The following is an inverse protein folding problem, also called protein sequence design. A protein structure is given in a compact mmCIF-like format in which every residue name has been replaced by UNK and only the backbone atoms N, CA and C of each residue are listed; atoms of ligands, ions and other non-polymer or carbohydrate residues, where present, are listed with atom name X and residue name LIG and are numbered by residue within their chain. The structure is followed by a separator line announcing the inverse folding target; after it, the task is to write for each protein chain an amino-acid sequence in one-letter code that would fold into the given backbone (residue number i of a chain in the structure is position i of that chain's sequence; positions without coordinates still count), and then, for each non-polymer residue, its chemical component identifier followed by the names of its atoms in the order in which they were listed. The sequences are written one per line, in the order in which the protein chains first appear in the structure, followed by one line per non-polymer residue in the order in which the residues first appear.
data_IF_846629400966
#
_entry.id   IF_846629400966
#
_cell.length_a   1.000
_cell.length_b   1.000
_cell.length_c   1.000
_cell.angle_alpha   90.00
_cell.angle_beta   90.00
_cell.angle_gamma   90.00
#
_symmetry.space_group_name_H-M   'P 1'
#
loop_
_entity.id
_entity.type
_entity.pdbx_description
1 polymer ?
#
# COMPACT_ATOMS: atom_id res chain seq x y z
N UNK A 1 -7.47 88.64 -5.21
CA UNK A 1 -8.25 87.86 -5.15
C UNK A 1 -8.85 87.12 -4.06
N UNK A 2 -10.06 87.59 -3.10
CA UNK A 2 -10.49 86.64 -2.08
C UNK A 2 -10.77 85.78 -2.41
N UNK A 3 -10.65 84.56 -1.74
CA UNK A 3 -11.39 82.75 -1.62
C UNK A 3 -12.62 83.32 -1.20
N UNK A 4 -13.76 82.79 -1.79
CA UNK A 4 -15.19 82.97 -1.11
C UNK A 4 -14.77 81.85 0.15
N UNK A 5 -15.66 82.08 0.89
CA UNK A 5 -15.95 80.93 2.28
C UNK A 5 -16.52 79.69 0.95
N UNK A 6 -17.71 79.82 0.51
CA UNK A 6 -18.35 78.90 -0.25
C UNK A 6 -17.16 77.81 -0.85
N UNK A 7 -16.29 78.27 -1.87
CA UNK A 7 -14.89 77.55 -2.11
C UNK A 7 -14.22 77.03 -1.13
N UNK A 8 -13.61 77.37 -0.02
CA UNK A 8 -13.24 76.68 0.95
C UNK A 8 -13.75 75.10 1.19
N UNK A 9 -15.40 75.64 1.65
CA UNK A 9 -16.18 74.91 2.15
C UNK A 9 -16.46 73.65 1.37
N UNK A 10 -16.42 74.33 -0.28
CA UNK A 10 -16.43 72.87 -1.32
C UNK A 10 -15.38 71.81 -1.42
N UNK A 11 -14.25 72.84 -1.37
CA UNK A 11 -12.85 72.11 -1.53
C UNK A 11 -12.63 70.81 -0.20
N UNK A 12 -13.39 71.67 0.85
CA UNK A 12 -12.96 70.74 2.30
C UNK A 12 -14.00 69.23 1.98
N UNK A 13 -15.36 69.70 1.95
CA UNK A 13 -15.87 68.64 1.29
C UNK A 13 -15.46 67.58 0.26
N UNK A 14 -14.83 67.58 -0.63
CA UNK A 14 -14.56 67.09 -1.76
C UNK A 14 -13.54 66.43 -1.37
N UNK A 15 -12.26 67.12 -0.30
CA UNK A 15 -11.07 66.30 0.38
C UNK A 15 -12.25 65.27 1.16
N UNK A 16 -12.78 65.43 2.14
CA UNK A 16 -13.60 64.67 3.21
C UNK A 16 -14.04 63.53 2.57
N UNK A 17 -14.82 63.46 0.97
CA UNK A 17 -15.29 62.64 0.28
C UNK A 17 -13.89 61.63 -0.11
N UNK A 18 -13.10 62.43 -0.75
CA UNK A 18 -11.78 61.49 -1.43
C UNK A 18 -11.61 60.70 -0.41
N UNK A 19 -10.78 61.35 0.99
CA UNK A 19 -10.62 60.20 1.94
C UNK A 19 -11.76 59.19 2.79
N UNK A 20 -12.79 59.40 2.29
CA UNK A 20 -13.40 58.53 2.75
C UNK A 20 -13.18 57.62 1.63
N UNK A 21 -13.61 57.92 0.68
CA UNK A 21 -13.45 56.90 -0.52
C UNK A 21 -12.46 55.80 -0.35
N UNK A 22 -11.13 56.57 -0.16
CA UNK A 22 -9.61 55.60 -0.34
C UNK A 22 -9.62 54.94 1.24
N UNK A 23 -10.46 55.64 2.06
CA UNK A 23 -10.56 54.62 3.29
C UNK A 23 -11.22 53.37 3.02
N UNK A 24 -12.35 53.51 2.88
CA UNK A 24 -13.63 52.58 2.28
C UNK A 24 -12.81 51.23 1.46
N UNK A 25 -11.93 51.93 -0.07
CA UNK A 25 -11.65 50.64 -0.51
C UNK A 25 -10.01 50.09 0.29
N UNK A 26 -9.35 50.76 1.15
CA UNK A 26 -8.28 50.10 1.98
C UNK A 26 -8.62 49.10 3.00
N UNK A 27 -9.88 49.57 3.19
CA UNK A 27 -10.49 48.36 3.86
C UNK A 27 -11.47 47.32 3.97
N UNK A 28 -11.43 47.64 2.50
CA UNK A 28 -12.05 46.79 1.31
C UNK A 28 -11.09 45.58 0.71
N UNK A 29 -9.88 46.00 0.52
CA UNK A 29 -8.68 45.27 0.10
C UNK A 29 -8.09 44.26 1.36
N UNK A 30 -7.92 45.19 2.58
CA UNK A 30 -7.58 43.91 3.63
C UNK A 30 -8.98 42.96 3.62
N UNK A 31 -10.29 43.17 3.60
CA UNK A 31 -11.08 42.17 4.13
C UNK A 31 -10.78 41.54 3.49
N UNK A 32 -10.39 41.56 1.98
CA UNK A 32 -10.13 40.31 0.73
C UNK A 32 -8.83 39.61 1.06
N UNK A 33 -8.05 40.58 1.50
CA UNK A 33 -6.57 39.25 1.66
C UNK A 33 -7.43 38.91 3.00
N UNK A 34 -7.33 38.90 4.17
CA UNK A 34 -7.95 38.41 5.03
C UNK A 34 -8.89 36.89 4.81
N UNK A 35 -9.78 37.22 3.32
CA UNK A 35 -10.45 36.11 2.60
C UNK A 35 -10.02 34.84 2.38
N UNK A 36 -8.94 35.34 1.59
CA UNK A 36 -7.83 34.81 0.59
C UNK A 36 -6.94 34.01 1.64
N UNK A 37 -6.25 34.41 2.43
CA UNK A 37 -5.59 33.66 3.59
C UNK A 37 -6.20 33.02 4.26
N UNK A 38 -7.70 33.01 4.78
CA UNK A 38 -7.93 31.93 5.06
C UNK A 38 -8.91 30.92 4.45
N UNK A 39 -8.71 31.42 3.17
CA UNK A 39 -8.93 30.10 2.58
C UNK A 39 -8.08 29.39 1.60
N UNK A 40 -6.87 29.77 1.73
CA UNK A 40 -5.67 29.17 1.60
C UNK A 40 -5.21 28.08 2.75
N UNK A 41 -5.29 28.85 3.89
CA UNK A 41 -5.47 27.94 4.98
C UNK A 41 -6.23 26.67 4.65
N UNK A 42 -7.28 27.02 4.38
CA UNK A 42 -8.77 25.59 4.20
C UNK A 42 -7.97 25.49 3.13
N UNK A 43 -7.27 25.07 2.40
CA UNK A 43 -6.76 24.32 0.99
C UNK A 43 -5.69 23.44 1.70
N UNK A 44 -4.30 24.12 2.03
CA UNK A 44 -3.73 23.59 2.67
C UNK A 44 -3.88 23.06 3.33
N UNK A 45 -4.71 22.68 4.54
CA UNK A 45 -5.38 21.77 5.84
C UNK A 45 -6.23 20.59 5.20
N UNK A 46 -6.52 21.05 3.91
CA UNK A 46 -7.68 19.94 3.18
C UNK A 46 -6.90 18.91 2.67
N UNK A 47 -5.86 19.50 1.73
CA UNK A 47 -4.64 18.98 0.94
C UNK A 47 -3.75 18.00 2.24
N UNK A 48 -2.84 19.14 3.10
CA UNK A 48 -3.10 18.09 4.23
C UNK A 48 -3.68 16.54 4.83
N UNK A 49 -4.66 16.80 4.87
CA UNK A 49 -5.71 15.81 5.38
C UNK A 49 -6.50 14.67 4.33
N UNK A 50 -5.88 15.14 3.05
CA UNK A 50 -6.11 14.08 2.06
C UNK A 50 -4.75 13.46 1.88
N UNK A 51 -3.66 13.98 1.97
CA UNK A 51 -2.24 13.55 1.34
C UNK A 51 -2.09 12.38 2.98
N UNK A 52 -2.44 12.79 4.38
CA UNK A 52 -2.47 11.58 5.60
C UNK A 52 -3.65 10.23 5.29
N UNK A 53 -4.56 10.59 4.61
CA UNK A 53 -5.66 9.40 3.97
C UNK A 53 -5.45 8.75 2.85
N UNK A 54 -4.55 9.42 1.98
CA UNK A 54 -3.83 8.85 0.56
C UNK A 54 -2.83 7.49 1.34
N UNK A 55 -1.70 8.11 2.17
CA UNK A 55 -0.71 7.40 3.10
C UNK A 55 -1.42 6.38 3.67
N UNK A 56 -2.27 6.39 4.75
CA UNK A 56 -3.11 5.56 5.76
C UNK A 56 -3.67 4.31 4.52
N UNK A 57 -4.14 4.46 3.17
CA UNK A 57 -4.63 3.81 2.77
C UNK A 57 -4.07 3.04 1.48
N UNK A 58 -2.44 3.21 1.48
CA UNK A 58 -0.74 2.75 0.56
C UNK A 58 -0.49 1.81 1.47
N UNK A 59 -0.51 2.13 3.20
CA UNK A 59 -0.18 1.26 4.02
C UNK A 59 -1.39 0.03 4.64
N UNK A 60 -2.33 0.12 4.14
CA UNK A 60 -3.68 -0.70 4.51
C UNK A 60 -3.53 -1.55 3.47
N UNK A 61 -3.21 -1.18 2.35
CA UNK A 61 -3.18 -2.04 0.95
C UNK A 61 -1.82 -2.87 0.81
N UNK A 62 -0.49 -2.50 1.32
CA UNK A 62 0.51 -2.97 1.59
C UNK A 62 0.70 -3.84 2.64
N UNK A 63 0.41 -3.87 3.43
CA UNK A 63 -0.07 -4.93 4.56
C UNK A 63 -0.84 -6.04 4.46
N UNK A 64 -1.76 -5.71 3.64
CA UNK A 64 -2.93 -6.38 2.75
C UNK A 64 -2.40 -7.54 1.88
N UNK A 65 -1.59 -6.69 1.19
CA UNK A 65 -0.44 -7.66 0.09
C UNK A 65 0.57 -8.50 0.40
N UNK A 66 0.95 -7.85 1.84
CA UNK A 66 1.51 -8.75 2.59
C UNK A 66 1.23 -10.33 2.96
N UNK A 67 0.19 -9.79 3.69
CA UNK A 67 -0.52 -11.02 4.36
C UNK A 67 -1.09 -11.93 3.08
N UNK A 68 -1.42 -11.74 2.46
CA UNK A 68 -1.76 -12.49 0.71
C UNK A 68 -0.62 -13.40 0.62
N UNK A 69 0.60 -12.84 -0.13
CA UNK A 69 1.89 -13.40 0.14
C UNK A 69 2.18 -14.62 0.89
N UNK A 70 2.28 -14.09 1.94
CA UNK A 70 2.22 -15.44 3.47
C UNK A 70 1.45 -15.88 3.30
N UNK A 71 -0.04 -15.92 3.31
CA UNK A 71 -0.73 -16.95 2.89
C UNK A 71 -0.80 -17.89 1.61
N UNK A 72 -0.35 -17.09 0.48
CA UNK A 72 0.13 -17.90 -0.59
C UNK A 72 1.41 -18.85 -0.49
N UNK A 73 2.64 -18.27 0.30
CA UNK A 73 3.58 -18.94 0.44
C UNK A 73 3.40 -20.36 1.74
N UNK A 74 2.84 -20.26 2.51
CA UNK A 74 1.74 -20.84 3.34
C UNK A 74 1.48 -22.18 3.01
N UNK A 75 0.50 -21.78 1.64
CA UNK A 75 0.13 -23.30 0.72
C UNK A 75 0.75 -23.60 -0.04
N UNK A 76 1.91 -22.79 -0.61
CA UNK A 76 3.02 -23.73 -1.47
C UNK A 76 3.33 -24.73 -0.49
N UNK A 77 3.92 -24.30 0.94
CA UNK A 77 4.66 -25.42 1.26
C UNK A 77 3.75 -26.35 2.06
N UNK A 78 2.55 -25.85 2.27
CA UNK A 78 1.90 -27.34 2.54
C UNK A 78 1.51 -28.21 1.19
N UNK A 79 1.55 -27.37 0.22
CA UNK A 79 1.09 -28.42 -1.15
C UNK A 79 2.33 -28.79 -1.60
N UNK A 80 3.69 -28.90 -1.17
CA UNK A 80 4.84 -29.36 -1.48
C UNK A 80 4.74 -30.67 -0.21
N UNK A 81 4.85 -30.22 1.29
CA UNK A 81 5.24 -31.23 1.53
C UNK A 81 3.74 -32.41 1.64
N UNK A 82 2.85 -31.98 0.82
CA UNK A 82 1.25 -33.55 0.84
C UNK A 82 2.24 -34.55 -0.51
N UNK A 83 2.80 -33.46 -1.16
CA UNK A 83 3.20 -33.87 -2.69
C UNK A 83 4.55 -34.99 -1.89
N UNK A 84 5.62 -34.43 -1.44
CA UNK A 84 6.78 -35.35 -0.84
C UNK A 84 6.01 -36.64 -0.25
N UNK A 85 5.08 -36.40 1.00
CA UNK A 85 4.67 -37.27 1.41
C UNK A 85 4.01 -38.48 0.55
N UNK A 86 3.32 -37.90 -0.40
CA UNK A 86 2.94 -38.72 -1.54
C UNK A 86 3.66 -39.74 -2.39
N UNK A 87 4.93 -39.05 -2.33
CA UNK A 87 6.06 -39.52 -3.26
C UNK A 87 6.67 -40.77 -2.25
N UNK A 88 7.02 -40.27 -1.35
CA UNK A 88 7.44 -41.33 -0.04
C UNK A 88 6.70 -42.62 -0.26
N UNK A 89 5.49 -42.22 -0.23
CA UNK A 89 4.31 -43.86 -0.33
C UNK A 89 4.21 -44.32 -1.54
N UNK A 90 4.49 -43.66 -2.55
CA UNK A 90 5.30 -44.55 -4.42
C UNK A 90 6.24 -44.87 -3.89
N UNK A 91 7.56 -44.69 -3.53
CA UNK A 91 8.91 -45.21 -3.35
C UNK A 91 8.64 -46.18 -2.25
N UNK A 92 7.82 -46.17 -0.97
CA UNK A 92 7.67 -47.38 -0.27
C UNK A 92 7.46 -48.33 -0.99
N UNK A 93 6.29 -48.37 -2.05
CA UNK A 93 5.18 -49.20 -2.75
C UNK A 93 6.27 -49.91 -3.59
N UNK A 94 7.12 -49.33 -4.27
CA UNK A 94 7.83 -49.65 -5.31
C UNK A 94 8.94 -50.47 -4.64
N UNK A 95 9.49 -50.02 -3.81
CA UNK A 95 10.96 -51.05 -3.01
C UNK A 95 10.07 -52.21 -2.68
N UNK A 96 8.91 -51.93 -2.00
CA UNK A 96 8.32 -53.58 -1.62
C UNK A 96 8.19 -54.34 -2.97
N UNK A 97 7.18 -53.78 -3.97
CA UNK A 97 7.36 -54.51 -5.40
C UNK A 97 8.63 -55.27 -5.93
N UNK A 98 9.58 -54.64 -5.88
CA UNK A 98 10.81 -54.87 -6.20
C UNK A 98 11.29 -56.28 -5.33
N UNK A 99 11.15 -56.02 -3.76
CA UNK A 99 11.29 -57.01 -2.88
C UNK A 99 10.71 -58.53 -3.72
N UNK A 100 9.27 -57.98 -3.34
CA UNK A 100 8.53 -59.34 -3.72
C UNK A 100 9.03 -60.13 -5.40
N UNK A 101 9.66 -58.97 -5.97
CA UNK A 101 10.38 -59.69 -7.54
C UNK A 101 11.90 -60.04 -6.99
N UNK A 102 12.23 -59.57 -6.19
CA UNK A 102 13.89 -60.25 -6.32
C UNK A 102 13.52 -62.13 -5.17
N UNK A 103 12.36 -62.48 -4.13
CA UNK A 103 11.66 -63.26 -3.68
C UNK A 103 11.74 -64.29 -5.21
N UNK A 104 10.74 -63.89 -5.59
CA UNK A 104 10.23 -64.30 -6.53
C UNK A 104 11.29 -65.05 -7.81
N UNK A 105 12.02 -64.60 -8.25
CA UNK A 105 13.50 -64.83 -8.89
C UNK A 105 14.16 -65.80 -8.02
N UNK A 106 14.46 -65.54 -6.81
CA UNK A 106 15.43 -66.70 -5.92
C UNK A 106 14.75 -67.88 -5.97
N UNK A 107 13.58 -68.04 -5.48
CA UNK A 107 12.46 -69.14 -5.69
C UNK A 107 12.63 -70.08 -6.97
N UNK A 108 12.82 -69.23 -7.82
CA UNK A 108 12.98 -69.74 -9.10
C UNK A 108 14.24 -70.36 -9.70
N UNK A 109 15.70 -69.67 -8.95
CA UNK A 109 16.73 -69.98 -9.24
C UNK A 109 17.06 -70.99 -8.61
N UNK A 110 16.70 -70.92 -7.19
CA UNK A 110 16.95 -72.54 -6.31
C UNK A 110 18.16 -72.33 -6.06
N UNK A 111 18.35 -73.26 -4.74
CA UNK A 111 19.38 -73.01 -3.72
C UNK A 111 21.35 -73.46 -5.06
N UNK A 112 21.78 -72.43 -4.65
CA UNK A 112 23.23 -72.54 -5.00
C UNK A 112 23.78 -74.32 -5.37
N UNK A 113 24.27 -74.89 -5.65
CA UNK A 113 24.76 -75.97 -5.87
C UNK A 113 25.81 -75.52 -4.43
N UNK A 114 25.66 -76.77 -2.81
CA UNK A 114 26.71 -76.56 -2.34
C UNK A 114 27.72 -77.66 -2.97
N UNK A 115 29.13 -77.35 -4.04
CA UNK A 115 30.10 -78.58 -3.89
C UNK A 115 30.35 -79.12 -3.11
N UNK A 116 30.12 -80.18 -1.98
CA UNK A 116 30.51 -81.17 -1.07
C UNK A 116 31.78 -81.64 -1.92
N UNK A 117 32.74 -81.09 -1.85
CA UNK A 117 34.28 -81.31 -1.82
C UNK A 117 34.45 -82.86 -1.26
N UNK A 118 34.48 -83.52 -2.03
CA UNK A 118 34.51 -85.11 -2.19
C UNK A 118 36.02 -85.67 -1.66
N UNK A 119 35.93 -85.77 -0.55
CA UNK A 119 37.68 -86.14 -0.34
C UNK A 119 38.21 -84.92 0.34
#
# INVERSE_FOLDING_TARGET
MYVSVEVITMLATAVTLLVAIISGFGWMINRMDARFAAMDAKFDARFDAQDAKFDARFDAQDAKFDARFDAQDAKFDARFAAMDAKFDVRFNRFEQQIFEVKIAIARLEGPTPRLIAAR
#
